data_IF_614109436129
#
_entry.id   IF_614109436129
#
_cell.length_a   1.000
_cell.length_b   1.000
_cell.length_c   1.000
_cell.angle_alpha   90.00
_cell.angle_beta   90.00
_cell.angle_gamma   90.00
#
_symmetry.space_group_name_H-M   'P 1'
#
loop_
_entity.id
_entity.type
_entity.pdbx_description
1 polymer ?
#
# COMPACT_ATOMS: atom_id res chain seq x y z
N UNK A 1 23.96 -9.76 -9.57
CA UNK A 1 23.96 -10.75 -9.96
C UNK A 1 24.50 -11.16 -11.36
N UNK A 2 23.95 -9.83 -11.83
CA UNK A 2 24.14 -9.90 -13.47
C UNK A 2 22.82 -10.73 -14.53
N UNK A 3 22.00 -11.05 -13.49
CA UNK A 3 20.52 -12.39 -14.01
C UNK A 3 19.51 -11.49 -13.66
N UNK A 4 18.76 -12.10 -14.38
CA UNK A 4 17.20 -12.03 -13.51
C UNK A 4 16.96 -12.96 -11.93
N UNK A 5 15.94 -12.75 -11.33
CA UNK A 5 15.84 -13.51 -10.24
C UNK A 5 15.56 -14.72 -10.22
N UNK A 6 14.31 -15.40 -10.95
CA UNK A 6 14.35 -16.33 -11.51
C UNK A 6 15.22 -17.51 -11.93
N UNK A 7 16.49 -16.37 -12.74
CA UNK A 7 17.04 -17.74 -13.64
C UNK A 7 18.25 -17.85 -12.80
N UNK A 8 18.60 -16.70 -11.72
CA UNK A 8 19.52 -16.79 -9.95
C UNK A 8 18.93 -18.26 -9.56
N UNK A 9 17.67 -18.53 -9.42
CA UNK A 9 16.97 -19.04 -8.71
C UNK A 9 17.02 -20.45 -9.01
N UNK A 10 16.38 -20.32 -10.36
CA UNK A 10 16.65 -21.83 -11.26
C UNK A 10 17.93 -22.77 -11.28
N UNK A 11 18.93 -21.50 -11.74
CA UNK A 11 20.35 -21.76 -12.13
C UNK A 11 20.44 -22.94 -10.52
N UNK A 12 20.70 -21.66 -9.39
CA UNK A 12 21.41 -22.19 -8.62
C UNK A 12 20.56 -22.75 -7.56
N UNK A 13 19.58 -23.16 -7.70
CA UNK A 13 18.49 -23.16 -6.52
C UNK A 13 17.82 -24.83 -7.02
N UNK A 14 17.22 -24.21 -7.58
CA UNK A 14 15.83 -25.48 -8.23
C UNK A 14 16.89 -26.41 -9.04
N UNK A 15 17.48 -26.40 -10.03
CA UNK A 15 18.19 -27.66 -10.83
C UNK A 15 19.20 -28.19 -9.59
N UNK A 16 19.78 -27.86 -9.35
CA UNK A 16 20.93 -28.62 -8.13
C UNK A 16 20.51 -29.35 -7.11
N UNK A 17 19.00 -28.99 -6.85
CA UNK A 17 17.81 -29.70 -5.97
C UNK A 17 17.00 -30.32 -6.34
N UNK A 18 17.14 -30.69 -7.72
CA UNK A 18 16.02 -31.49 -8.27
C UNK A 18 15.03 -31.13 -8.49
N UNK A 19 14.71 -29.73 -8.05
CA UNK A 19 13.15 -29.06 -8.30
C UNK A 19 12.56 -28.81 -9.84
N UNK A 20 12.49 -29.78 -10.55
CA UNK A 20 12.48 -29.35 -11.89
C UNK A 20 10.97 -29.12 -12.44
N UNK A 21 10.02 -29.36 -11.21
CA UNK A 21 8.47 -28.79 -12.02
C UNK A 21 8.27 -27.31 -10.99
N UNK A 22 9.00 -27.19 -10.56
CA UNK A 22 9.05 -25.72 -9.33
C UNK A 22 9.30 -24.24 -10.75
N UNK A 23 8.47 -23.44 -10.16
CA UNK A 23 8.06 -22.29 -11.28
C UNK A 23 8.04 -21.27 -10.95
N UNK A 24 8.29 -19.99 -11.95
CA UNK A 24 7.65 -18.85 -10.98
C UNK A 24 6.70 -17.94 -11.69
N UNK A 25 6.25 -18.41 -12.48
CA UNK A 25 4.27 -17.83 -13.51
C UNK A 25 3.51 -18.44 -13.40
N UNK A 26 2.34 -18.12 -13.24
CA UNK A 26 0.71 -18.43 -13.46
C UNK A 26 0.72 -19.23 -14.54
N UNK A 27 1.49 -18.65 -15.63
CA UNK A 27 1.59 -18.84 -17.06
C UNK A 27 2.43 -20.76 -17.22
N UNK A 28 3.00 -20.46 -16.44
CA UNK A 28 4.25 -21.82 -16.34
C UNK A 28 2.95 -23.68 -15.61
N UNK A 29 2.47 -21.90 -14.90
CA UNK A 29 1.70 -22.83 -13.55
C UNK A 29 0.65 -24.06 -14.36
N UNK A 30 -0.07 -23.42 -15.24
CA UNK A 30 -1.81 -23.57 -15.92
C UNK A 30 -1.19 -24.68 -16.90
N UNK A 31 0.29 -24.78 -17.53
CA UNK A 31 0.70 -25.81 -18.46
C UNK A 31 0.78 -26.89 -18.04
N UNK A 32 1.33 -27.14 -16.54
CA UNK A 32 1.41 -28.30 -15.79
C UNK A 32 0.79 -29.38 -16.06
N UNK A 33 0.48 -30.64 -15.91
CA UNK A 33 -0.01 -31.32 -16.35
C UNK A 33 -1.79 -31.78 -15.25
N UNK A 34 -0.91 -31.79 -14.18
CA UNK A 34 -1.53 -31.50 -12.67
C UNK A 34 -1.30 -29.76 -11.81
N UNK A 35 -2.18 -29.54 -11.47
CA UNK A 35 -2.06 -28.18 -10.57
C UNK A 35 -2.79 -27.77 -9.32
N UNK A 36 -2.95 -27.70 -8.51
CA UNK A 36 -4.09 -27.54 -7.60
C UNK A 36 -4.36 -26.12 -7.82
N UNK A 37 -5.93 -25.67 -7.67
CA UNK A 37 -6.63 -24.66 -7.50
C UNK A 37 -6.80 -23.93 -6.38
N UNK A 38 -6.43 -22.53 -6.02
CA UNK A 38 -7.17 -22.21 -4.94
C UNK A 38 -8.67 -21.63 -4.64
N UNK A 39 -9.05 -21.70 -3.51
CA UNK A 39 -10.36 -21.68 -3.07
C UNK A 39 -10.22 -20.10 -1.91
N UNK A 40 -11.47 -19.78 -2.21
CA UNK A 40 -11.55 -18.68 -0.70
C UNK A 40 -13.10 -19.08 -0.52
N UNK A 41 -13.16 -18.58 1.22
CA UNK A 41 -14.61 -18.33 1.74
C UNK A 41 -15.26 -17.11 1.24
N UNK A 42 -16.60 -17.52 0.47
CA UNK A 42 -17.63 -16.78 0.37
C UNK A 42 -18.45 -16.79 1.03
N UNK A 43 -19.56 -16.02 1.74
CA UNK A 43 -21.00 -16.25 2.36
C UNK A 43 -20.82 -18.24 2.97
N UNK A 44 -20.03 -18.61 3.53
CA UNK A 44 -20.12 -20.15 3.86
C UNK A 44 -20.07 -20.64 3.13
N UNK A 45 -19.73 -20.27 1.84
CA UNK A 45 -19.17 -21.41 0.44
C UNK A 45 -17.76 -21.32 0.12
N UNK A 46 -17.28 -22.42 -0.44
CA UNK A 46 -15.78 -22.24 -1.07
C UNK A 46 -16.17 -22.04 -2.52
N UNK A 47 -15.50 -20.89 -2.81
CA UNK A 47 -15.55 -20.34 -4.29
C UNK A 47 -14.26 -20.53 -5.02
N UNK A 48 -14.00 -20.71 -6.28
CA UNK A 48 -12.89 -20.56 -7.12
C UNK A 48 -12.47 -19.14 -7.10
N UNK A 49 -10.84 -19.03 -6.79
CA UNK A 49 -9.85 -17.89 -6.11
C UNK A 49 -9.23 -17.70 -7.30
N UNK A 50 -9.49 -16.38 -8.36
CA UNK A 50 -8.44 -16.47 -9.87
C UNK A 50 -7.27 -15.96 -9.41
N UNK A 51 -6.33 -16.44 -9.81
CA UNK A 51 -4.64 -16.11 -9.90
C UNK A 51 -4.77 -15.05 -10.49
N UNK A 52 -3.55 -14.01 -9.56
CA UNK A 52 -3.19 -12.35 -9.86
C UNK A 52 -1.47 -13.01 -10.54
N UNK A 53 -1.13 -12.08 -11.40
CA UNK A 53 0.30 -12.20 -11.95
C UNK A 53 0.51 -10.97 -11.18
N UNK A 54 1.92 -11.75 -10.42
CA UNK A 54 2.53 -11.19 -9.19
C UNK A 54 4.20 -10.84 -9.54
N UNK A 55 4.47 -10.89 -10.94
CA UNK A 55 5.90 -10.93 -11.38
C UNK A 55 6.92 -9.92 -10.63
N UNK A 56 5.94 -8.86 -10.91
CA UNK A 56 6.40 -7.61 -9.76
C UNK A 56 7.29 -7.56 -8.38
N UNK A 57 6.35 -9.07 -7.87
CA UNK A 57 7.41 -8.80 -6.02
C UNK A 57 7.41 -10.39 -6.58
N UNK A 58 7.54 -11.20 -7.06
CA UNK A 58 7.87 -12.48 -7.76
C UNK A 58 8.83 -13.10 -6.37
N UNK A 59 9.85 -12.38 -5.95
CA UNK A 59 10.91 -13.02 -4.74
C UNK A 59 9.98 -12.96 -3.59
N UNK A 60 8.80 -12.25 -3.58
CA UNK A 60 8.16 -12.35 -1.79
C UNK A 60 7.43 -13.28 -2.15
N UNK A 61 6.84 -14.33 -3.10
CA UNK A 61 5.99 -15.12 -3.57
C UNK A 61 5.12 -15.84 -4.77
N UNK A 62 6.17 -15.72 -5.74
CA UNK A 62 5.91 -16.46 -7.48
C UNK A 62 6.43 -17.84 -7.41
N UNK A 63 6.80 -18.16 -6.10
CA UNK A 63 7.48 -19.99 -6.79
C UNK A 63 5.93 -20.37 -6.06
N UNK A 64 6.08 -21.36 -7.54
CA UNK A 64 4.71 -22.72 -7.44
C UNK A 64 5.96 -23.83 -7.14
N UNK A 65 5.08 -24.70 -6.32
CA UNK A 65 6.06 -26.13 -6.04
C UNK A 65 5.69 -26.96 -5.69
N UNK A 66 5.78 -28.05 -4.98
CA UNK A 66 5.08 -29.25 -4.98
C UNK A 66 5.47 -29.64 -3.49
N UNK A 67 4.79 -30.66 -2.66
CA UNK A 67 5.78 -31.31 -1.44
C UNK A 67 6.67 -31.77 -1.87
N UNK A 68 7.09 -32.86 -2.79
CA UNK A 68 8.39 -33.52 -3.23
C UNK A 68 9.28 -32.49 -3.59
N UNK A 69 9.27 -31.59 -4.28
CA UNK A 69 10.07 -30.88 -4.47
C UNK A 69 10.64 -29.64 -3.39
N UNK A 70 9.85 -29.34 -2.57
CA UNK A 70 9.59 -28.51 -1.46
C UNK A 70 10.57 -29.10 -0.09
N UNK A 71 10.57 -30.55 -0.04
CA UNK A 71 11.11 -31.27 1.27
C UNK A 71 12.66 -31.55 0.78
N UNK A 72 12.85 -31.17 -0.85
CA UNK A 72 14.56 -30.86 -0.59
C UNK A 72 15.01 -29.38 -0.79
N UNK A 73 14.57 -28.42 -0.44
CA UNK A 73 14.97 -27.61 -0.34
C UNK A 73 14.54 -27.46 1.25
N UNK A 74 14.15 -28.17 2.29
CA UNK A 74 14.14 -28.25 3.91
C UNK A 74 15.47 -29.38 3.92
N UNK A 75 15.90 -30.26 3.35
CA UNK A 75 16.93 -30.99 3.22
C UNK A 75 18.03 -29.71 3.26
N UNK A 76 18.17 -29.10 2.23
CA UNK A 76 19.25 -28.23 2.47
C UNK A 76 19.67 -27.62 3.41
N UNK A 77 18.49 -26.89 4.07
CA UNK A 77 18.12 -26.31 5.53
C UNK A 77 18.67 -27.07 6.59
N UNK A 78 18.64 -28.34 6.69
CA UNK A 78 18.51 -29.62 7.50
C UNK A 78 20.07 -29.61 7.72
N UNK A 79 20.88 -30.03 6.50
CA UNK A 79 22.10 -30.12 6.35
C UNK A 79 23.15 -29.17 6.24
N UNK A 80 22.67 -27.83 6.74
CA UNK A 80 23.34 -26.53 6.31
C UNK A 80 24.21 -25.89 5.01
N UNK A 81 23.16 -26.15 4.10
CA UNK A 81 23.56 -25.71 3.02
C UNK A 81 24.35 -26.98 1.89
N UNK A 82 24.74 -28.39 2.61
CA UNK A 82 25.00 -29.16 1.57
C UNK A 82 23.86 -29.98 1.10
N UNK A 83 23.92 -30.50 -0.09
CA UNK A 83 23.24 -31.19 -0.66
C UNK A 83 23.89 -32.76 -1.63
N UNK A 84 24.02 -33.35 -0.42
CA UNK A 84 25.45 -34.85 -0.85
C UNK A 84 26.41 -34.62 -0.87
N UNK A 85 27.02 -34.46 -2.08
CA UNK A 85 28.41 -34.14 -1.81
C UNK A 85 28.53 -32.93 -1.81
N UNK A 86 27.83 -31.63 -2.75
CA UNK A 86 27.88 -30.84 -2.98
C UNK A 86 27.62 -29.20 -1.67
N UNK A 87 28.00 -28.44 -1.51
CA UNK A 87 28.09 -27.35 -0.84
C UNK A 87 27.40 -26.20 -1.40
N UNK A 88 26.17 -25.70 -1.74
CA UNK A 88 25.22 -24.67 -2.35
C UNK A 88 25.24 -23.57 -1.64
N UNK A 89 25.07 -23.92 -0.27
CA UNK A 89 25.12 -22.69 0.58
C UNK A 89 26.73 -22.98 1.46
N UNK A 90 27.38 -21.45 2.24
CA UNK A 90 28.22 -22.32 3.02
C UNK A 90 27.75 -22.28 4.51
N UNK A 91 28.02 -22.93 5.37
CA UNK A 91 27.70 -23.37 6.66
C UNK A 91 27.16 -21.37 7.64
N UNK A 92 28.30 -21.08 7.57
CA UNK A 92 28.28 -19.08 8.08
C UNK A 92 27.36 -18.80 7.01
N UNK A 93 26.89 -18.87 5.81
CA UNK A 93 25.55 -17.89 5.56
C UNK A 93 24.05 -18.94 5.85
N UNK A 94 24.28 -19.97 6.03
CA UNK A 94 23.49 -20.67 6.77
C UNK A 94 22.71 -20.46 8.48
N UNK A 95 23.72 -20.60 9.00
CA UNK A 95 23.58 -19.51 10.47
C UNK A 95 23.22 -18.26 10.12
N UNK A 96 24.10 -17.58 9.37
CA UNK A 96 23.34 -16.21 9.13
C UNK A 96 21.87 -16.12 8.92
N UNK A 97 21.64 -16.93 7.96
CA UNK A 97 20.17 -16.63 7.70
C UNK A 97 19.23 -17.58 8.90
N UNK A 98 19.73 -18.06 9.62
CA UNK A 98 18.97 -18.50 10.72
C UNK A 98 19.24 -17.97 11.89
N UNK A 99 19.70 -16.98 12.40
CA UNK A 99 19.99 -16.19 13.24
C UNK A 99 18.61 -14.96 13.16
N UNK A 100 18.69 -14.78 14.91
CA UNK A 100 17.42 -13.07 14.61
C UNK A 100 18.49 -12.05 14.18
N UNK A 101 17.82 -11.52 13.45
CA UNK A 101 18.15 -10.19 12.85
C UNK A 101 17.22 -8.79 13.56
N UNK A 102 16.16 -9.28 13.98
CA UNK A 102 14.96 -8.12 14.02
C UNK A 102 14.38 -9.36 14.80
N UNK A 103 13.97 -8.58 16.47
CA UNK A 103 13.18 -9.00 17.46
C UNK A 103 11.25 -8.57 17.19
N UNK A 104 10.94 -9.51 17.01
CA UNK A 104 9.66 -9.27 16.63
C UNK A 104 8.71 -9.16 18.25
N UNK A 105 7.89 -8.63 18.21
CA UNK A 105 6.66 -8.43 19.43
C UNK A 105 6.03 -9.44 19.64
N UNK A 106 6.21 -9.97 21.50
CA UNK A 106 5.47 -11.34 22.03
C UNK A 106 3.55 -11.16 21.47
N UNK A 107 3.30 -10.03 21.13
CA UNK A 107 1.82 -9.77 20.91
C UNK A 107 1.32 -10.38 19.41
N UNK A 108 2.77 -11.23 18.82
CA UNK A 108 2.54 -12.09 17.41
C UNK A 108 2.33 -13.45 17.73
N UNK A 109 3.14 -13.85 18.83
CA UNK A 109 2.54 -15.36 19.02
C UNK A 109 0.89 -15.89 19.75
N UNK A 110 1.12 -16.49 18.45
CA UNK A 110 -0.70 -17.33 18.61
C UNK A 110 -0.55 -18.43 20.21
N UNK A 111 0.13 -18.70 20.27
CA UNK A 111 -0.27 -19.83 21.58
C UNK A 111 1.56 -19.63 22.42
N UNK A 112 0.94 -19.57 23.89
CA UNK A 112 1.93 -19.25 25.05
C UNK A 112 3.41 -20.65 24.82
N UNK A 113 2.66 -21.95 23.84
CA UNK A 113 3.80 -22.58 23.33
C UNK A 113 5.07 -21.83 22.68
N UNK A 114 4.60 -21.08 21.90
CA UNK A 114 5.66 -20.28 21.31
C UNK A 114 6.35 -18.86 21.95
N UNK A 115 7.86 -19.38 21.77
CA UNK A 115 8.19 -17.73 22.27
C UNK A 115 9.65 -17.07 21.73
N UNK A 116 9.79 -16.03 22.49
CA UNK A 116 10.94 -15.75 21.82
C UNK A 116 11.00 -15.39 19.96
N UNK A 117 10.07 -14.80 19.73
CA UNK A 117 9.90 -15.19 18.05
C UNK A 117 10.63 -13.59 17.39
N UNK A 118 11.50 -14.16 16.74
CA UNK A 118 12.48 -13.30 15.50
C UNK A 118 12.24 -13.22 14.24
N UNK A 119 13.02 -12.56 13.59
CA UNK A 119 13.02 -12.82 11.73
C UNK A 119 14.32 -12.58 11.53
N UNK A 120 14.80 -13.75 10.85
CA UNK A 120 16.54 -13.48 10.04
C UNK A 120 16.54 -12.88 8.76
N UNK A 121 17.14 -13.92 8.04
CA UNK A 121 16.96 -13.38 6.23
C UNK A 121 15.77 -14.35 5.51
N UNK A 122 14.79 -13.91 5.70
CA UNK A 122 13.61 -14.81 5.22
C UNK A 122 12.96 -15.91 6.03
N UNK A 123 13.25 -15.71 7.48
CA UNK A 123 12.82 -16.75 7.88
C UNK A 123 12.39 -16.27 9.64
N UNK A 124 11.21 -17.03 10.17
CA UNK A 124 10.77 -16.82 11.59
C UNK A 124 11.71 -17.48 12.47
N UNK A 125 12.14 -16.84 13.44
CA UNK A 125 12.74 -17.88 14.41
C UNK A 125 12.17 -17.73 15.57
N UNK A 126 11.73 -18.93 16.52
CA UNK A 126 11.05 -18.76 17.33
C UNK A 126 11.63 -20.66 18.00
N UNK A 127 11.85 -20.48 19.87
CA UNK A 127 10.98 -21.07 20.46
C UNK A 127 10.08 -21.76 20.84
N UNK A 128 9.59 -23.15 20.23
CA UNK A 128 8.28 -24.25 19.99
C UNK A 128 8.47 -24.65 21.51
N UNK A 129 8.29 -25.02 22.13
CA UNK A 129 8.17 -25.81 23.81
C UNK A 129 9.61 -26.20 24.01
N UNK A 130 10.29 -25.19 23.63
CA UNK A 130 11.28 -25.18 24.06
C UNK A 130 12.63 -25.92 22.95
N UNK A 131 12.09 -26.09 22.04
CA UNK A 131 12.98 -26.43 20.80
C UNK A 131 13.66 -25.29 19.65
N UNK A 132 14.12 -25.15 19.16
CA UNK A 132 14.45 -24.13 18.23
C UNK A 132 13.92 -24.49 16.63
N UNK A 133 13.16 -23.55 16.22
CA UNK A 133 12.01 -24.14 15.24
C UNK A 133 12.23 -22.24 14.24
N UNK A 134 12.71 -23.25 13.12
CA UNK A 134 12.73 -22.11 11.84
C UNK A 134 11.61 -22.24 10.69
N UNK A 135 11.20 -21.45 10.24
CA UNK A 135 10.08 -21.45 9.85
C UNK A 135 9.24 -19.96 8.99
N UNK A 136 8.75 -20.28 7.72
CA UNK A 136 8.36 -19.14 7.09
C UNK A 136 7.05 -19.92 6.10
N UNK A 137 5.62 -19.54 6.66
CA UNK A 137 4.72 -19.05 6.17
C UNK A 137 4.28 -17.98 4.49
N UNK A 138 3.47 -19.01 3.75
CA UNK A 138 2.55 -18.04 2.85
C UNK A 138 1.19 -17.94 2.88
N UNK A 139 0.65 -16.86 1.97
CA UNK A 139 -0.93 -17.02 1.90
C UNK A 139 -0.91 -16.34 0.28
N UNK A 140 -1.64 -16.65 -0.44
CA UNK A 140 -1.58 -15.96 -1.65
C UNK A 140 -2.77 -16.92 -2.70
N UNK A 141 -3.52 -16.02 -3.09
CA UNK A 141 -4.90 -16.44 -4.09
C UNK A 141 -5.15 -17.50 -3.75
N UNK A 142 -5.96 -18.05 -2.61
CA UNK A 142 -6.46 -19.44 -2.58
C UNK A 142 -5.06 -20.54 -1.54
N UNK A 143 -4.25 -19.90 -1.94
CA UNK A 143 -3.33 -21.15 -0.81
C UNK A 143 -2.89 -20.55 0.66
N UNK A 144 -2.63 -21.71 1.24
CA UNK A 144 -1.88 -21.51 2.70
C UNK A 144 -0.71 -22.34 2.31
N UNK A 145 0.44 -21.91 3.14
CA UNK A 145 1.35 -23.36 2.65
C UNK A 145 2.86 -22.95 4.21
N UNK A 146 3.15 -23.91 4.36
CA UNK A 146 4.35 -23.65 5.56
C UNK A 146 5.10 -24.67 4.68
N UNK A 147 6.52 -24.04 5.07
CA UNK A 147 8.40 -24.72 5.38
C UNK A 147 8.55 -24.55 6.94
N UNK A 148 8.64 -25.38 7.81
CA UNK A 148 8.89 -25.72 8.67
C UNK A 148 10.35 -26.39 9.42
N UNK A 149 11.38 -26.35 9.82
CA UNK A 149 12.24 -26.88 10.74
C UNK A 149 12.82 -26.59 12.17
N UNK A 150 13.20 -27.87 12.49
CA UNK A 150 13.55 -28.28 13.73
C UNK A 150 15.25 -28.73 13.92
N UNK A 151 16.18 -27.80 13.34
CA UNK A 151 17.74 -27.82 12.82
C UNK A 151 18.54 -28.44 14.24
N UNK A 152 18.00 -28.70 15.68
CA UNK A 152 18.48 -29.59 16.16
C UNK A 152 18.15 -30.87 16.51
N UNK A 153 16.80 -30.60 16.09
CA UNK A 153 16.29 -32.27 16.18
C UNK A 153 16.09 -32.82 14.74
N UNK A 154 16.76 -31.88 14.09
CA UNK A 154 16.58 -32.66 12.61
C UNK A 154 15.40 -33.25 12.01
N UNK A 155 14.68 -32.19 12.22
CA UNK A 155 13.12 -32.48 11.49
C UNK A 155 12.12 -31.30 10.79
N UNK A 156 11.75 -31.69 9.75
CA UNK A 156 11.51 -30.63 8.68
C UNK A 156 10.09 -30.83 8.35
N UNK A 157 9.71 -30.05 8.02
CA UNK A 157 7.93 -30.38 7.49
C UNK A 157 7.52 -29.38 6.29
N UNK A 158 6.55 -29.34 5.29
CA UNK A 158 6.31 -28.86 4.03
C UNK A 158 4.80 -29.13 3.78
N UNK A 159 4.06 -27.83 4.62
CA UNK A 159 2.50 -28.16 4.19
C UNK A 159 2.15 -27.39 3.10
N UNK A 160 1.22 -28.05 2.25
CA UNK A 160 0.72 -26.86 1.00
C UNK A 160 -0.75 -26.83 1.28
N UNK A 161 -1.26 -26.22 1.60
CA UNK A 161 -3.30 -26.01 1.09
C UNK A 161 -3.71 -25.58 -0.08
N UNK A 162 -4.71 -25.43 -0.37
CA UNK A 162 -5.31 -24.77 -1.64
C UNK A 162 -6.75 -23.79 -1.04
N UNK A 163 -6.62 -23.52 0.48
CA UNK A 163 -7.76 -22.63 0.98
C UNK A 163 -6.74 -21.44 0.87
N UNK A 164 -7.57 -20.18 1.54
CA UNK A 164 -7.24 -18.84 1.54
C UNK A 164 -6.95 -18.69 3.10
N UNK A 165 -6.00 -18.24 3.66
CA UNK A 165 -6.20 -17.73 4.65
C UNK A 165 -6.27 -18.75 6.07
N UNK A 166 -6.19 -20.05 5.62
CA UNK A 166 -6.58 -21.25 6.90
C UNK A 166 -5.65 -21.17 7.45
N UNK A 167 -5.42 -21.25 8.98
CA UNK A 167 -4.43 -21.74 10.15
C UNK A 167 -4.13 -22.68 9.71
N UNK A 168 -4.61 -23.85 8.96
CA UNK A 168 -4.35 -25.69 8.88
C UNK A 168 -2.81 -25.87 8.73
N UNK A 169 -1.95 -24.96 8.13
CA UNK A 169 -0.47 -25.53 8.09
C UNK A 169 0.10 -25.67 9.36
N UNK A 170 -0.34 -24.45 10.23
CA UNK A 170 0.39 -23.97 11.48
C UNK A 170 -0.13 -25.37 12.65
N UNK A 171 -1.27 -25.71 12.33
CA UNK A 171 -2.07 -26.54 13.09
C UNK A 171 -1.44 -28.01 13.12
N UNK A 172 -1.68 -28.20 11.65
CA UNK A 172 -0.69 -29.93 11.45
C UNK A 172 0.49 -29.37 12.02
N UNK A 173 1.45 -28.56 11.90
CA UNK A 173 2.57 -28.35 11.98
C UNK A 173 3.25 -28.60 13.30
N UNK A 174 1.95 -27.94 14.39
CA UNK A 174 2.39 -28.10 15.72
C UNK A 174 2.40 -29.34 16.26
N UNK A 175 0.92 -29.86 15.52
CA UNK A 175 0.63 -31.51 15.90
C UNK A 175 1.34 -32.24 15.57
N UNK A 176 2.38 -32.27 14.31
CA UNK A 176 3.29 -33.35 13.99
C UNK A 176 4.24 -32.92 14.85
N UNK A 177 4.87 -32.11 14.94
CA UNK A 177 5.94 -31.63 16.00
C UNK A 177 5.94 -32.09 16.98
N UNK A 178 4.95 -31.95 17.88
CA UNK A 178 4.55 -32.98 18.88
C UNK A 178 4.97 -34.30 18.88
N UNK A 179 4.48 -34.77 17.93
CA UNK A 179 4.04 -36.40 17.89
C UNK A 179 5.52 -36.85 17.82
N UNK A 180 6.34 -36.04 16.84
CA UNK A 180 7.85 -36.25 16.96
C UNK A 180 9.14 -35.91 17.43
N UNK A 181 8.79 -35.10 18.69
CA UNK A 181 9.58 -34.86 19.73
C UNK A 181 9.26 -35.44 21.10
N UNK A 182 7.75 -36.57 20.71
CA UNK A 182 7.42 -37.41 21.99
C UNK A 182 6.81 -36.42 23.06
N UNK A 183 6.10 -35.16 22.67
CA UNK A 183 5.28 -33.71 23.73
C UNK A 183 4.06 -34.76 23.51
N UNK A 184 3.45 -34.55 24.67
CA UNK A 184 2.00 -34.67 24.71
C UNK A 184 1.20 -33.06 23.73
N UNK A 185 0.44 -34.29 22.52
CA UNK A 185 -0.20 -33.27 21.64
C UNK A 185 -1.07 -32.27 22.64
N UNK A 186 -1.47 -30.93 21.92
CA UNK A 186 -1.70 -29.69 22.07
C UNK A 186 -2.84 -30.38 21.08
N UNK A 187 -4.39 -29.60 21.62
CA UNK A 187 -5.57 -29.42 20.00
C UNK A 187 -5.47 -28.14 19.79
N UNK A 188 -4.61 -27.91 19.23
CA UNK A 188 -4.36 -26.95 18.30
C UNK A 188 -5.75 -26.54 17.27
N UNK A 189 -6.43 -27.53 16.89
CA UNK A 189 -7.71 -27.69 15.94
C UNK A 189 -8.80 -27.09 17.09
N UNK A 190 -8.81 -27.37 18.23
CA UNK A 190 -9.77 -26.76 19.05
C UNK A 190 -9.57 -25.59 19.40
N UNK A 191 -8.81 -25.11 19.28
CA UNK A 191 -8.00 -23.69 20.41
C UNK A 191 -8.15 -22.82 18.80
N UNK A 192 -7.96 -23.20 17.91
CA UNK A 192 -8.49 -22.40 16.38
C UNK A 192 -9.47 -22.38 16.24
N UNK A 193 -9.97 -23.33 16.21
CA UNK A 193 -11.84 -23.26 15.96
C UNK A 193 -12.63 -22.21 17.31
N UNK A 194 -11.64 -22.05 18.69
CA UNK A 194 -12.38 -21.69 19.75
C UNK A 194 -11.90 -19.86 19.51
N UNK A 195 -10.77 -19.62 18.87
CA UNK A 195 -10.27 -18.16 18.50
C UNK A 195 -11.27 -17.92 17.44
N UNK A 196 -11.28 -18.27 16.11
CA UNK A 196 -12.16 -18.52 15.35
C UNK A 196 -13.93 -17.72 15.43
N UNK A 197 -14.54 -18.67 16.33
CA UNK A 197 -15.80 -18.41 17.14
C UNK A 197 -15.79 -17.01 17.78
N UNK A 198 -15.08 -16.91 18.70
CA UNK A 198 -14.44 -15.21 19.46
C UNK A 198 -14.51 -14.46 18.67
N UNK A 199 -13.81 -14.16 17.26
CA UNK A 199 -13.26 -13.26 16.48
C UNK A 199 -14.52 -13.45 16.07
N UNK A 200 -15.60 -14.13 15.52
CA UNK A 200 -16.61 -13.77 14.80
C UNK A 200 -18.03 -13.40 15.97
N UNK A 201 -17.40 -13.56 16.61
CA UNK A 201 -18.68 -12.76 18.13
C UNK A 201 -18.08 -11.28 18.09
N UNK A 202 -16.64 -11.06 17.91
CA UNK A 202 -16.12 -9.87 18.26
C UNK A 202 -16.09 -8.71 17.02
N UNK A 203 -16.31 -9.48 16.36
CA UNK A 203 -16.65 -8.84 14.95
C UNK A 203 -18.16 -7.81 14.74
N UNK A 204 -18.00 -6.57 15.20
CA UNK A 204 -19.20 -5.59 15.38
C UNK A 204 -20.08 -5.78 14.35
N UNK A 205 -21.65 -5.96 14.73
CA UNK A 205 -22.85 -6.19 14.30
C UNK A 205 -22.55 -5.06 13.20
N UNK A 206 -23.34 -5.02 11.93
CA UNK A 206 -23.61 -4.09 11.19
C UNK A 206 -24.44 -2.62 12.69
N UNK A 207 -25.04 -3.45 13.44
CA UNK A 207 -25.58 -2.53 14.49
C UNK A 207 -24.35 -1.70 15.43
N UNK A 208 -23.54 -2.57 15.68
CA UNK A 208 -21.69 -2.02 15.75
C UNK A 208 -21.28 -0.42 15.25
N UNK A 209 -21.46 -1.03 14.21
CA UNK A 209 -20.85 -0.21 13.05
C UNK A 209 -21.88 0.96 13.09
N UNK A 210 -23.22 1.15 12.85
CA UNK A 210 -23.88 2.07 13.21
C UNK A 210 -24.17 2.64 14.03
N UNK A 211 -23.21 3.06 15.44
CA UNK A 211 -22.90 2.93 16.58
C UNK A 211 -21.69 3.96 16.40
N UNK A 212 -20.97 3.61 15.45
CA UNK A 212 -19.64 4.35 14.98
C UNK A 212 -20.21 5.63 14.11
N UNK A 213 -20.84 5.72 13.32
CA UNK A 213 -21.03 6.43 12.50
C UNK A 213 -22.27 8.01 13.57
N UNK A 214 -21.59 9.20 13.34
CA UNK A 214 -22.13 10.27 13.62
C UNK A 214 -22.79 10.79 13.09
N UNK A 215 -24.38 10.84 13.60
CA UNK A 215 -25.67 10.78 12.74
C UNK A 215 -25.64 12.52 12.20
N UNK A 216 -26.80 12.28 11.04
CA UNK A 216 -26.79 14.04 10.59
C UNK A 216 -25.64 14.68 10.25
N UNK A 217 -24.87 14.21 9.84
CA UNK A 217 -23.40 14.75 9.42
C UNK A 217 -23.48 15.39 8.02
N UNK A 218 -22.78 16.10 7.14
CA UNK A 218 -22.34 16.64 5.72
C UNK A 218 -20.99 16.10 5.72
N UNK A 219 -19.99 16.25 4.24
CA UNK A 219 -19.03 16.65 4.22
C UNK A 219 -18.83 17.87 4.21
N UNK A 220 -17.81 18.60 4.17
CA UNK A 220 -17.84 19.91 4.75
C UNK A 220 -17.42 20.97 3.52
N UNK A 221 -17.64 20.16 1.87
CA UNK A 221 -17.35 20.94 0.92
C UNK A 221 -18.37 20.11 -0.12
N UNK A 222 -18.32 20.37 -1.18
CA UNK A 222 -18.99 19.50 -2.06
C UNK A 222 -18.51 18.96 -2.61
N UNK A 223 -19.03 17.45 -3.15
CA UNK A 223 -18.08 16.66 -3.72
C UNK A 223 -16.72 16.50 -4.49
N UNK A 224 -17.19 17.38 -5.62
CA UNK A 224 -16.44 18.23 -6.55
C UNK A 224 -14.90 18.47 -5.65
N UNK A 225 -14.76 19.07 -4.83
CA UNK A 225 -13.80 18.92 -4.08
C UNK A 225 -13.04 18.52 -3.42
N UNK A 226 -13.77 17.12 -3.27
CA UNK A 226 -12.70 15.95 -3.18
C UNK A 226 -12.43 15.37 -4.02
N UNK A 227 -12.70 15.61 -5.48
CA UNK A 227 -12.07 14.44 -6.72
C UNK A 227 -10.77 15.38 -6.97
N UNK A 228 -9.73 14.30 -7.52
CA UNK A 228 -8.10 15.00 -7.63
C UNK A 228 -7.54 13.68 -7.26
N UNK A 229 -6.30 14.09 -7.91
CA UNK A 229 -5.26 12.96 -7.52
C UNK A 229 -4.50 13.47 -6.16
N UNK A 230 -3.67 12.54 -5.06
CA UNK A 230 -3.52 12.01 -4.13
C UNK A 230 -2.51 11.48 -4.04
N UNK A 231 -0.98 11.65 -4.41
CA UNK A 231 0.23 11.03 -4.29
C UNK A 231 0.90 10.86 -2.78
N UNK A 232 1.10 10.00 -2.85
CA UNK A 232 2.24 9.41 -1.76
C UNK A 232 3.99 8.83 -2.31
N UNK A 233 5.06 9.29 -2.00
CA UNK A 233 6.09 8.82 -2.65
C UNK A 233 6.12 7.33 -2.58
N UNK A 234 5.49 6.29 -1.36
CA UNK A 234 6.03 4.94 -1.44
C UNK A 234 4.62 4.43 -2.13
N UNK A 235 3.66 5.21 -2.26
CA UNK A 235 2.61 3.77 -2.31
C UNK A 235 1.82 4.89 -3.85
N UNK A 236 2.07 5.48 -4.11
CA UNK A 236 1.83 6.30 -5.76
C UNK A 236 0.83 7.13 -5.79
N UNK A 237 -0.37 6.91 -6.28
CA UNK A 237 -1.78 8.07 -6.54
C UNK A 237 -3.04 7.17 -6.33
N UNK A 238 -3.34 8.19 -5.49
CA UNK A 238 -4.70 7.65 -5.62
C UNK A 238 -5.87 8.72 -6.28
N UNK A 239 -5.96 8.14 -6.97
CA UNK A 239 -7.37 9.24 -8.11
C UNK A 239 -8.54 9.31 -7.88
N UNK A 240 -9.60 10.63 -7.33
CA UNK A 240 -10.54 10.01 -6.42
C UNK A 240 -11.29 10.82 -7.77
N UNK A 241 -12.60 10.64 -8.08
CA UNK A 241 -13.53 11.02 -9.07
C UNK A 241 -15.21 10.89 -8.75
N UNK A 242 -15.41 11.88 -9.18
CA UNK A 242 -16.87 11.63 -9.04
C UNK A 242 -17.60 10.81 -9.92
N UNK A 243 -18.37 10.26 -9.42
CA UNK A 243 -19.07 8.80 -10.23
C UNK A 243 -20.37 9.29 -10.08
N UNK A 244 -21.64 8.09 -10.84
CA UNK A 244 -23.18 8.41 -10.50
C UNK A 244 -23.84 9.19 -11.69
N UNK A 245 -25.03 9.43 -11.56
CA UNK A 245 -25.72 10.49 -12.47
C UNK A 245 -25.56 12.64 -11.69
N UNK A 246 -24.79 13.05 -12.02
CA UNK A 246 -25.37 14.40 -11.79
C UNK A 246 -27.00 14.35 -11.00
N UNK A 247 -26.79 14.81 -9.31
CA UNK A 247 -28.01 15.23 -8.79
C UNK A 247 -28.77 14.22 -8.14
N UNK A 248 -28.35 12.88 -8.88
CA UNK A 248 -29.32 11.92 -8.72
C UNK A 248 -28.91 10.78 -7.69
N UNK A 249 -27.89 10.39 -7.80
CA UNK A 249 -26.73 9.10 -6.90
C UNK A 249 -25.37 9.59 -7.03
N UNK A 250 -25.09 10.90 -7.29
CA UNK A 250 -23.78 11.61 -7.48
C UNK A 250 -22.69 11.40 -6.38
N UNK A 251 -21.94 10.54 -6.23
CA UNK A 251 -21.06 9.70 -4.89
C UNK A 251 -19.17 9.84 -5.68
N UNK A 252 -18.26 9.87 -4.97
CA UNK A 252 -17.22 9.67 -5.03
C UNK A 252 -16.61 8.25 -5.66
N UNK A 253 -15.51 8.01 -5.98
CA UNK A 253 -14.86 6.83 -6.35
C UNK A 253 -13.71 6.66 -6.34
N UNK A 254 -12.30 6.04 -5.50
CA UNK A 254 -11.93 5.85 -5.25
C UNK A 254 -10.50 4.87 -6.08
N UNK A 255 -9.52 5.32 -7.02
CA UNK A 255 -8.43 4.28 -7.18
C UNK A 255 -7.33 4.45 -6.93
N UNK A 256 -6.77 3.07 -6.39
CA UNK A 256 -5.13 2.81 -6.14
C UNK A 256 -4.81 1.72 -7.16
N UNK A 257 -3.98 2.06 -8.58
CA UNK A 257 -3.67 0.77 -9.03
C UNK A 257 -4.77 -0.14 -9.42
N UNK A 258 -4.84 -1.12 -9.14
CA UNK A 258 -5.41 -2.30 -9.19
C UNK A 258 -6.54 -2.12 -8.31
N UNK A 259 -6.41 -1.64 -7.61
CA UNK A 259 -7.95 -1.38 -6.09
C UNK A 259 -8.71 -0.03 -6.74
N UNK A 260 -9.98 -0.40 -6.57
CA UNK A 260 -10.84 0.67 -6.87
C UNK A 260 -12.71 0.15 -6.01
N UNK A 261 -12.92 1.32 -5.41
CA UNK A 261 -14.20 1.62 -4.41
C UNK A 261 -14.78 2.96 -4.98
N UNK A 262 -16.20 2.32 -4.81
CA UNK A 262 -17.22 3.40 -4.61
C UNK A 262 -17.21 3.92 -3.53
N UNK A 263 -17.28 5.53 -2.90
CA UNK A 263 -17.41 5.48 -1.23
C UNK A 263 -18.30 6.13 -1.10
N UNK A 264 -19.46 5.73 0.27
CA UNK A 264 -20.47 6.44 0.54
C UNK A 264 -19.68 7.03 1.64
N UNK A 265 -20.26 8.33 1.79
CA UNK A 265 -20.44 9.30 2.72
C UNK A 265 -20.65 8.67 3.81
N UNK A 266 -19.49 8.26 5.17
CA UNK A 266 -19.77 8.50 6.30
C UNK A 266 -20.16 9.15 7.44
N UNK A 267 -19.43 10.42 7.85
CA UNK A 267 -19.05 10.96 8.85
C UNK A 267 -18.34 12.33 8.52
N UNK A 268 -18.63 13.64 8.25
CA UNK A 268 -17.85 14.89 8.35
C UNK A 268 -17.20 14.50 6.62
N UNK A 269 -15.86 14.79 6.76
CA UNK A 269 -15.10 14.51 5.60
C UNK A 269 -14.41 12.67 6.12
N UNK A 270 -14.93 12.04 6.19
CA UNK A 270 -14.66 10.36 6.18
C UNK A 270 -16.00 9.94 5.48
N UNK A 271 -15.30 9.03 3.92
CA UNK A 271 -15.95 7.85 3.20
C UNK A 271 -15.73 6.53 3.54
N UNK A 272 -16.91 5.53 3.40
CA UNK A 272 -16.64 4.37 3.43
C UNK A 272 -16.23 3.73 2.06
N UNK A 273 -15.47 2.49 1.79
CA UNK A 273 -14.98 2.16 0.56
C UNK A 273 -16.20 0.71 1.23
N UNK A 274 -17.23 1.09 -0.29
CA UNK A 274 -18.07 0.29 -0.63
C UNK A 274 -17.97 -1.51 -0.98
N UNK A 275 -17.23 -1.10 -2.20
CA UNK A 275 -15.86 -2.49 -2.61
C UNK A 275 -15.08 -2.88 -2.32
N UNK A 276 -14.95 -3.41 -1.05
CA UNK A 276 -13.82 -3.79 -0.89
C UNK A 276 -12.53 -4.87 -1.18
N UNK A 277 -12.14 -4.32 -2.46
CA UNK A 277 -11.38 -5.58 -2.83
C UNK A 277 -9.72 -5.46 -1.92
N UNK A 278 -9.41 -4.77 -0.60
CA UNK A 278 -8.63 -5.17 0.44
C UNK A 278 -8.45 -5.82 1.45
N UNK A 279 -9.64 -5.55 2.00
CA UNK A 279 -9.88 -6.28 3.21
C UNK A 279 -11.10 -7.70 2.85
N UNK A 280 -10.71 -8.43 4.11
CA UNK A 280 -10.84 -9.48 4.36
C UNK A 280 -12.40 -8.04 4.93
N UNK A 281 -13.41 -9.10 4.18
CA UNK A 281 -15.67 -8.36 4.18
C UNK A 281 -15.72 -7.77 5.00
N UNK A 282 -14.72 -7.95 6.48
CA UNK A 282 -15.47 -7.71 7.51
C UNK A 282 -14.77 -6.52 8.38
N UNK A 283 -13.56 -6.18 7.82
CA UNK A 283 -12.82 -4.78 8.27
C UNK A 283 -13.19 -3.72 6.78
N UNK A 284 -13.83 -2.55 7.90
CA UNK A 284 -14.14 -1.48 6.90
C UNK A 284 -13.35 -0.51 6.62
N UNK A 285 -12.84 -0.24 5.93
CA UNK A 285 -11.68 0.86 5.01
C UNK A 285 -12.63 2.02 4.80
N UNK A 286 -11.90 3.18 5.72
CA UNK A 286 -12.02 4.10 5.24
C UNK A 286 -11.03 5.71 4.45
N UNK A 287 -11.48 6.02 4.08
CA UNK A 287 -10.72 7.03 3.34
C UNK A 287 -11.40 8.83 4.39
N UNK A 288 -10.25 9.52 4.74
CA UNK A 288 -9.82 10.42 5.72
C UNK A 288 -9.77 11.55 4.86
N UNK A 289 -10.67 12.41 4.56
CA UNK A 289 -9.95 14.02 4.36
C UNK A 289 -9.86 15.03 4.65
N UNK A 290 -8.73 15.66 4.88
CA UNK A 290 -8.84 17.00 5.13
C UNK A 290 -8.17 18.50 4.43
N UNK A 291 -8.51 19.55 5.03
CA UNK A 291 -8.42 20.82 4.52
C UNK A 291 -6.88 21.23 4.98
N UNK A 292 -6.29 22.54 4.21
CA UNK A 292 -5.78 22.99 5.03
C UNK A 292 -5.64 24.37 5.47
N UNK A 293 -4.62 25.31 5.68
CA UNK A 293 -5.07 26.19 6.27
C UNK A 293 -6.10 27.70 5.29
N UNK A 294 -6.22 27.30 3.94
CA UNK A 294 -7.24 28.32 2.85
C UNK A 294 -8.63 27.46 3.24
N UNK A 295 -8.75 26.39 3.61
CA UNK A 295 -10.04 25.62 3.60
C UNK A 295 -10.01 24.52 2.51
N UNK A 296 -9.33 24.22 1.72
CA UNK A 296 -9.32 23.27 0.81
C UNK A 296 -8.94 22.17 1.48
N UNK A 297 -9.71 21.03 0.62
CA UNK A 297 -9.54 19.63 0.57
C UNK A 297 -7.87 19.59 0.33
N UNK A 298 -6.86 19.01 0.79
CA UNK A 298 -5.51 19.11 0.21
C UNK A 298 -4.85 17.76 0.54
N UNK A 299 -5.27 16.76 1.52
CA UNK A 299 -5.12 15.35 1.78
C UNK A 299 -5.87 14.33 2.02
N UNK A 300 -5.58 12.76 1.85
CA UNK A 300 -6.15 11.64 1.99
C UNK A 300 -5.95 10.96 3.02
N UNK A 301 -6.29 10.58 3.85
CA UNK A 301 -5.61 9.27 4.71
C UNK A 301 -5.95 8.14 4.95
N UNK A 302 -6.04 7.41 4.36
CA UNK A 302 -6.25 5.75 4.44
C UNK A 302 -5.40 4.58 5.46
N UNK A 303 -6.04 3.58 5.85
CA UNK A 303 -5.17 2.66 6.67
C UNK A 303 -5.20 1.71 5.71
N UNK A 304 -3.67 1.35 4.91
CA UNK A 304 -3.63 0.01 4.23
C UNK A 304 -2.77 -0.65 5.37
N UNK A 305 -2.06 -0.45 5.83
CA UNK A 305 -1.30 -1.41 7.00
C UNK A 305 -1.84 -1.52 8.09
N UNK A 306 -2.65 -2.17 8.93
CA UNK A 306 -3.33 -2.35 10.09
C UNK A 306 -2.40 -1.84 11.33
N UNK A 307 -0.89 -2.14 11.26
CA UNK A 307 -0.08 -2.06 12.39
C UNK A 307 0.76 -0.64 12.10
N UNK A 308 0.51 0.06 11.45
CA UNK A 308 0.71 1.76 11.07
C UNK A 308 0.08 2.38 11.06
N UNK A 309 0.42 4.19 11.31
CA UNK A 309 -1.03 5.02 11.25
C UNK A 309 -1.25 4.97 9.95
N UNK A 310 -2.42 5.92 9.91
CA UNK A 310 -2.72 6.39 8.14
C UNK A 310 -1.75 6.98 7.41
N UNK A 311 -1.92 6.45 6.29
CA UNK A 311 -0.80 6.86 5.79
C UNK A 311 -1.67 7.64 4.60
N UNK A 312 -0.77 9.00 4.25
CA UNK A 312 -1.36 10.31 4.11
C UNK A 312 -0.65 10.93 2.29
N UNK A 313 -1.53 10.82 1.47
CA UNK A 313 -1.44 11.30 0.38
C UNK A 313 -1.65 12.60 0.47
N UNK A 314 -0.83 13.42 -0.45
CA UNK A 314 -0.91 14.68 -0.45
C UNK A 314 -1.74 15.07 -1.98
N UNK A 315 -2.40 15.89 -1.80
CA UNK A 315 -3.51 16.30 -3.50
C UNK A 315 -2.05 16.86 -4.64
N UNK A 316 -2.36 16.38 -5.67
CA UNK A 316 -1.72 16.82 -6.91
C UNK A 316 -1.92 18.50 -7.11
N UNK A 317 -1.57 18.90 -7.51
CA UNK A 317 -1.93 19.77 -8.47
C UNK A 317 -2.66 19.77 -10.15
N UNK A 318 -3.35 20.58 -10.74
CA UNK A 318 -3.14 20.20 -11.80
C UNK A 318 -1.80 20.32 -12.70
N UNK A 319 -1.64 19.22 -13.65
CA UNK A 319 -0.02 19.32 -14.20
C UNK A 319 -0.31 20.63 -14.97
N UNK A 320 -1.48 20.78 -15.88
CA UNK A 320 -1.19 22.05 -16.76
C UNK A 320 -0.22 22.86 -16.16
N UNK A 321 -0.32 23.10 -14.45
CA UNK A 321 0.14 24.62 -13.68
C UNK A 321 1.98 24.13 -14.15
N UNK A 322 2.07 23.23 -14.87
CA UNK A 322 3.42 22.46 -14.80
C UNK A 322 3.86 22.67 -15.77
N UNK A 323 3.55 23.26 -16.77
CA UNK A 323 3.31 23.24 -18.44
C UNK A 323 4.19 24.51 -18.76
N UNK A 324 5.29 24.55 -19.20
CA UNK A 324 6.01 26.00 -19.65
C UNK A 324 4.73 26.93 -20.33
N UNK A 325 4.15 25.85 -21.40
CA UNK A 325 3.19 26.79 -22.21
C UNK A 325 1.95 27.40 -21.88
N UNK A 326 1.79 27.19 -20.47
CA UNK A 326 0.42 27.55 -20.01
C UNK A 326 0.71 28.36 -18.87
N UNK A 327 2.32 28.44 -17.99
CA UNK A 327 2.96 29.20 -17.78
C UNK A 327 2.78 30.28 -18.41
N UNK A 328 3.53 30.38 -19.80
CA UNK A 328 3.57 31.60 -20.11
C UNK A 328 3.06 32.65 -20.23
N UNK A 329 1.52 32.32 -19.65
CA UNK A 329 0.27 33.09 -20.33
C UNK A 329 -0.18 34.25 -18.54
N UNK A 330 0.59 33.61 -17.81
CA UNK A 330 1.08 34.37 -16.60
C UNK A 330 1.83 35.37 -16.83
N UNK A 331 2.86 35.24 -16.89
CA UNK A 331 3.73 36.32 -17.30
C UNK A 331 3.68 37.71 -17.88
N UNK A 332 4.39 38.47 -17.30
CA UNK A 332 4.20 39.86 -17.66
C UNK A 332 4.34 40.88 -16.26
N UNK A 333 4.25 42.38 -16.54
CA UNK A 333 3.88 43.63 -14.94
C UNK A 333 1.95 43.56 -15.14
N UNK A 334 2.15 43.09 -13.75
CA UNK A 334 1.27 43.90 -12.82
C UNK A 334 1.37 45.39 -11.98
N UNK A 335 0.46 45.82 -12.16
CA UNK A 335 -0.04 47.11 -11.70
C UNK A 335 -0.65 46.98 -10.13
N UNK A 336 0.15 46.76 -8.65
CA UNK A 336 -0.37 46.92 -7.69
C UNK A 336 -0.60 48.29 -7.24
N UNK A 337 -1.45 48.90 -7.38
CA UNK A 337 -1.52 50.58 -6.59
C UNK A 337 -0.47 51.22 -7.94
N UNK A 338 0.61 51.39 -6.91
CA UNK A 338 1.69 52.08 -7.85
C UNK A 338 2.47 51.57 -7.93
N UNK A 339 2.65 50.80 -7.85
CA UNK A 339 3.59 49.22 -8.15
C UNK A 339 3.64 48.33 -8.58
N UNK A 340 4.96 48.39 -9.95
CA UNK A 340 5.10 47.06 -10.60
C UNK A 340 5.66 45.58 -9.98
N UNK A 341 4.79 45.21 -10.18
CA UNK A 341 4.92 43.36 -10.00
C UNK A 341 5.03 42.87 -10.83
N UNK A 342 6.64 42.06 -11.37
CA UNK A 342 6.77 41.51 -12.23
C UNK A 342 6.33 40.20 -12.12
N UNK A 343 6.17 39.35 -12.92
CA UNK A 343 5.87 37.64 -13.08
C UNK A 343 6.74 37.27 -14.22
N UNK A 344 7.84 36.56 -13.83
CA UNK A 344 8.42 35.80 -15.15
C UNK A 344 8.70 34.50 -14.63
N UNK A 345 9.01 33.80 -15.76
CA UNK A 345 9.43 31.85 -15.27
C UNK A 345 11.01 32.02 -15.04
N UNK A 346 10.99 31.13 -13.99
CA UNK A 346 12.42 30.95 -14.01
C UNK A 346 12.67 29.38 -13.18
N UNK A 347 14.07 28.69 -14.07
CA UNK A 347 13.67 27.54 -13.90
C UNK A 347 12.64 26.51 -13.68
N UNK A 348 11.84 26.86 -14.75
CA UNK A 348 10.78 26.09 -15.09
C UNK A 348 9.75 26.14 -14.18
N UNK A 349 9.17 27.58 -13.27
CA UNK A 349 8.71 27.78 -12.74
C UNK A 349 8.23 29.50 -12.18
N UNK A 350 6.53 29.81 -12.04
CA UNK A 350 6.49 30.78 -12.39
C UNK A 350 7.24 31.23 -11.14
N UNK A 351 7.55 32.91 -11.00
CA UNK A 351 8.39 33.51 -10.06
C UNK A 351 7.58 35.08 -9.87
N UNK A 352 7.23 35.69 -8.65
CA UNK A 352 6.80 37.29 -8.82
C UNK A 352 8.13 37.86 -7.47
N UNK A 353 8.20 39.16 -8.36
CA UNK A 353 9.03 40.06 -7.57
C UNK A 353 8.32 41.14 -7.41
N UNK A 354 8.00 41.62 -6.50
CA UNK A 354 7.92 42.74 -5.72
C UNK A 354 8.72 44.16 -5.68
N UNK A 355 9.02 45.03 -6.09
CA UNK A 355 9.88 46.03 -5.49
C UNK A 355 10.50 46.40 -4.20
N UNK A 356 11.09 46.21 -4.00
CA UNK A 356 11.92 46.31 -2.52
C UNK A 356 11.60 45.02 -1.74
N UNK A 357 11.45 43.76 -2.52
CA UNK A 357 11.03 42.56 -1.86
C UNK A 357 12.07 41.62 -2.51
N UNK A 358 12.30 40.11 -1.76
CA UNK A 358 12.61 39.21 -2.40
C UNK A 358 12.00 38.53 -3.60
N UNK A 359 12.69 38.10 -4.80
CA UNK A 359 11.82 36.87 -5.54
C UNK A 359 11.26 35.66 -5.26
N UNK A 360 10.17 35.65 -5.08
CA UNK A 360 9.22 34.67 -4.80
C UNK A 360 9.12 33.44 -5.69
N UNK A 361 9.39 32.04 -5.25
CA UNK A 361 9.00 31.08 -6.31
C UNK A 361 7.90 30.48 -5.93
N UNK A 362 6.92 30.79 -7.13
CA UNK A 362 5.06 30.21 -6.75
C UNK A 362 5.65 28.16 -7.34
N UNK A 363 4.52 28.05 -6.72
CA UNK A 363 4.46 26.43 -6.40
C UNK A 363 2.78 26.15 -7.15
N UNK A 364 2.85 25.43 -7.90
CA UNK A 364 1.10 24.82 -8.37
C UNK A 364 0.48 24.77 -7.12
N UNK A 365 -0.97 24.96 -7.56
CA UNK A 365 -1.65 24.67 -6.42
C UNK A 365 -3.09 24.16 -6.72
N UNK A 366 -4.02 25.30 -7.64
CA UNK A 366 -5.13 24.62 -7.91
C UNK A 366 -5.57 25.91 -9.57
N UNK A 367 -6.84 25.23 -10.30
CA UNK A 367 -6.97 26.45 -11.18
C UNK A 367 -6.02 27.37 -12.00
N UNK A 368 -5.90 28.91 -11.43
CA UNK A 368 -4.92 29.46 -11.92
C UNK A 368 -4.58 30.21 -10.69
N UNK A 369 -4.34 29.37 -9.44
CA UNK A 369 -4.00 29.55 -8.51
C UNK A 369 -2.22 29.08 -8.39
N UNK A 370 -1.39 29.82 -7.64
CA UNK A 370 -0.54 29.16 -7.09
C UNK A 370 0.21 29.79 -5.44
N UNK A 371 1.06 29.12 -4.76
CA UNK A 371 1.36 29.17 -3.69
C UNK A 371 2.75 29.57 -3.55
N UNK A 372 2.89 30.67 -2.29
CA UNK A 372 4.56 30.44 -2.08
C UNK A 372 5.38 29.25 -1.97
N UNK A 373 6.34 29.51 -2.34
CA UNK A 373 6.92 28.10 -1.72
C UNK A 373 7.77 28.38 -0.24
N UNK A 374 7.88 29.69 0.19
CA UNK A 374 8.71 30.09 1.76
C UNK A 374 7.68 30.60 2.54
N UNK A 375 6.27 30.85 2.24
CA UNK A 375 5.19 31.81 2.97
C UNK A 375 3.88 31.09 2.71
N UNK A 376 4.12 30.32 3.92
CA UNK A 376 2.74 29.29 4.42
C UNK A 376 1.99 30.47 4.74
N UNK A 377 0.38 30.28 4.15
CA UNK A 377 -0.92 31.48 4.00
C UNK A 377 -0.67 32.17 3.31
N UNK A 378 0.16 32.53 1.72
CA UNK A 378 0.11 32.81 0.85
C UNK A 378 0.51 32.44 -0.41
N UNK A 379 -1.37 32.99 -1.29
CA UNK A 379 -1.23 32.66 -2.19
C UNK A 379 -1.61 33.50 -3.49
N UNK A 380 -1.30 33.16 -4.68
CA UNK A 380 -1.50 34.22 -6.13
C UNK A 380 -2.39 33.77 -7.02
N UNK A 381 -3.76 34.40 -7.40
CA UNK A 381 -4.85 33.55 -8.17
C UNK A 381 -4.94 34.60 -9.11
N UNK A 382 -4.82 33.97 -10.10
CA UNK A 382 -4.61 34.90 -11.73
C UNK A 382 -6.33 35.05 -11.81
N UNK A 383 -6.71 36.42 -12.28
CA UNK A 383 -7.82 36.64 -13.16
C UNK A 383 -7.77 36.59 -14.62
N UNK A 384 -8.68 35.96 -15.29
CA UNK A 384 -9.15 35.68 -15.96
C UNK A 384 -10.52 36.08 -17.01
N UNK A 385 -10.49 36.60 -18.00
CA UNK A 385 -11.56 37.13 -18.52
C UNK A 385 -12.05 36.05 -19.61
N UNK A 386 -13.37 36.28 -19.72
CA UNK A 386 -14.27 35.54 -20.61
C UNK A 386 -13.62 35.20 -21.85
N UNK A 387 -12.69 36.06 -22.76
CA UNK A 387 -12.16 35.19 -23.97
C UNK A 387 -10.69 34.12 -23.37
N UNK A 388 -10.23 33.93 -22.14
CA UNK A 388 -9.19 33.19 -21.75
C UNK A 388 -8.04 34.18 -21.14
N UNK A 389 -8.18 35.55 -21.91
CA UNK A 389 -6.98 36.05 -21.16
C UNK A 389 -6.78 36.55 -19.32
N UNK A 390 -5.61 36.56 -19.51
CA UNK A 390 -5.13 37.02 -17.91
C UNK A 390 -5.31 37.95 -17.90
N UNK A 391 -6.10 39.08 -17.26
CA UNK A 391 -6.40 40.47 -16.86
C UNK A 391 -5.97 40.91 -15.26
N UNK A 392 -5.64 40.11 -14.71
CA UNK A 392 -4.99 40.62 -13.40
C UNK A 392 -4.38 39.40 -12.51
N UNK A 393 -3.81 39.82 -11.34
CA UNK A 393 -3.33 39.17 -9.88
C UNK A 393 -4.08 39.61 -8.80
N UNK A 394 -4.16 37.81 -7.82
CA UNK A 394 -4.55 38.60 -6.85
C UNK A 394 -4.16 37.88 -5.62
N UNK A 395 -2.71 39.17 -4.91
CA UNK A 395 -2.35 38.00 -3.37
C UNK A 395 -3.04 37.97 -2.56
N UNK A 396 -3.63 36.85 -1.97
CA UNK A 396 -4.18 36.37 -0.79
C UNK A 396 -2.94 36.10 0.02
N UNK A 397 -3.13 36.44 1.09
CA UNK A 397 -2.49 36.77 2.49
C UNK A 397 -3.26 36.83 3.58
N UNK A 398 -2.49 36.90 4.87
CA UNK A 398 -3.31 36.74 6.21
C UNK A 398 -3.87 37.66 6.51
N UNK A 399 -3.78 38.93 6.00
CA UNK A 399 -4.41 40.27 6.00
C UNK A 399 -4.63 40.76 5.42
N UNK A 400 -5.34 39.99 4.44
CA UNK A 400 -6.40 40.18 3.12
C UNK A 400 -6.16 40.04 2.20
N UNK A 401 -6.79 40.50 0.44
CA UNK A 401 -6.41 40.25 -0.78
C UNK A 401 -6.11 41.84 -1.31
N UNK A 402 -5.28 41.61 -1.80
CA UNK A 402 -4.94 42.46 -2.26
C UNK A 402 -4.73 42.47 -4.27
N UNK A 403 -5.55 43.68 -5.09
CA UNK A 403 -5.44 42.90 -6.75
C UNK A 403 -4.70 43.96 -7.43
N UNK A 404 -4.47 43.14 -8.36
CA UNK A 404 -3.42 43.80 -9.28
C UNK A 404 -3.49 43.75 -11.24
N UNK A 405 -3.64 44.89 -11.76
CA UNK A 405 -4.28 44.68 -13.42
C UNK A 405 -2.88 44.65 -14.11
N UNK A 406 -3.37 43.47 -15.44
CA UNK A 406 -1.99 42.97 -15.71
C UNK A 406 -1.71 44.32 -17.11
N UNK A 407 -0.92 44.89 -16.87
CA UNK A 407 -0.43 45.93 -18.06
C UNK A 407 -0.73 45.66 -19.56
N UNK A 408 -0.99 45.95 -20.27
CA UNK A 408 -0.93 46.01 -21.64
C UNK A 408 -0.12 46.43 -21.87
N UNK A 409 0.02 46.18 -23.38
CA UNK A 409 1.39 46.58 -24.47
C UNK A 409 1.01 48.38 -24.40
N UNK A 410 -0.14 48.85 -24.34
CA UNK A 410 -0.57 50.34 -24.98
C UNK A 410 -0.26 51.02 -23.51
N UNK A 411 -0.02 50.53 -22.37
CA UNK A 411 0.45 51.28 -20.93
C UNK A 411 1.66 51.57 -20.89
N UNK A 412 2.52 50.88 -22.04
CA UNK A 412 4.08 50.91 -21.85
C UNK A 412 4.17 52.20 -23.25
N UNK A 413 3.67 52.10 -23.92
CA UNK A 413 4.40 53.63 -24.80
C UNK A 413 3.68 54.68 -23.87
N UNK A 414 2.94 55.24 -23.03
CA UNK A 414 2.57 56.90 -22.50
C UNK A 414 3.61 57.08 -21.32
N UNK A 415 4.73 56.87 -21.18
CA UNK A 415 5.73 57.08 -20.61
C UNK A 415 7.50 58.07 -20.99
#
# INVERSE_FOLDING_TARGET
>A
AGTSWEEFVRARIFLPLGMTNSNFSIAELEKAPEFARGYEEKNDTLALMPYRPIEAIGPAGAINSSVDQMVNWIRLHLANGLRDTVRLVSEGQMIEMHSPCVSLDRAGGRYHETILTSYGLGWFIESYRGHYRVHHGGNIDGFSALASFLPDDRLGLVILTNKNGTPLPSIVANYVDDLLLGLEPVDYHRRALTQLAAADSSRGTEAQAAADRVPNTKPSHDLSAYAGEYEHPGYGVVTVSLAGVPRKDQHLRAVLHSLESDLEHWHYDVFRMIDEPLADKKARSFLSFSTNTFGDIDRLSVVLEPTLPPIEFVRRPDSRLSEPAYLAQFTGDYLLEQLAVTVAIQADRLTVTVPGQPTYTLLPYRNDEFTFRDLSGYSVAFDRAKDGRITGLRFKQPNGVFSAEKRTAEDTQNK
#
